data_IF_679860295464
#
_entry.id   IF_679860295464
#
_cell.length_a   1.000
_cell.length_b   1.000
_cell.length_c   1.000
_cell.angle_alpha   90.00
_cell.angle_beta   90.00
_cell.angle_gamma   90.00
#
_symmetry.space_group_name_H-M   'P 1'
#
loop_
_entity.id
_entity.type
_entity.pdbx_description
1 polymer ?
#
# COMPACT_ATOMS: atom_id res chain seq x y z
N UNK A 1 -18.08 -3.26 1.79
CA UNK A 1 -17.97 -4.64 1.09
C UNK A 1 -18.03 -5.87 1.90
N UNK A 2 -18.48 -7.37 1.74
CA UNK A 2 -18.54 -8.00 2.24
C UNK A 2 -17.51 -8.94 1.97
N UNK A 3 -16.26 -9.29 2.78
CA UNK A 3 -15.15 -9.68 2.81
C UNK A 3 -15.90 -11.21 2.60
N UNK A 4 -16.54 -12.10 2.90
CA UNK A 4 -17.26 -13.16 2.53
C UNK A 4 -17.84 -13.61 1.19
N UNK A 5 -17.85 -12.74 0.31
CA UNK A 5 -18.18 -12.68 -0.92
C UNK A 5 -17.19 -12.95 -1.96
N UNK A 6 -16.04 -12.87 -1.32
CA UNK A 6 -14.72 -12.69 -2.37
C UNK A 6 -14.29 -13.96 -3.09
N UNK A 7 -14.10 -13.86 -4.34
CA UNK A 7 -13.86 -15.55 -4.72
C UNK A 7 -12.64 -16.23 -4.47
N UNK A 8 -12.50 -17.77 -4.07
CA UNK A 8 -11.57 -18.01 -3.45
C UNK A 8 -10.44 -17.91 -4.06
N UNK A 9 -10.32 -17.39 -5.65
CA UNK A 9 -8.95 -17.11 -5.74
C UNK A 9 -8.71 -16.00 -5.52
N UNK A 10 -9.12 -14.94 -5.55
CA UNK A 10 -8.91 -13.57 -4.56
C UNK A 10 -8.25 -14.36 -3.11
N UNK A 11 -8.82 -14.57 -2.43
CA UNK A 11 -8.41 -15.00 -1.33
C UNK A 11 -7.10 -15.86 -1.46
N UNK A 12 -6.44 -16.65 -2.23
CA UNK A 12 -5.49 -17.73 -2.42
C UNK A 12 -4.04 -16.29 -3.37
N UNK A 13 -4.75 -15.30 -3.58
CA UNK A 13 -3.76 -14.20 -4.02
C UNK A 13 -3.56 -13.67 -2.81
N UNK A 14 -4.36 -13.35 -1.46
CA UNK A 14 -4.49 -12.45 -1.21
C UNK A 14 -3.61 -12.92 0.16
N UNK A 15 -3.42 -14.46 0.61
CA UNK A 15 -2.62 -15.43 1.41
C UNK A 15 -1.40 -15.09 0.82
N UNK A 16 -1.45 -15.64 -0.46
CA UNK A 16 0.00 -15.48 -0.84
C UNK A 16 0.73 -13.88 -0.98
N UNK A 17 0.25 -12.89 -0.66
CA UNK A 17 0.39 -11.17 -0.68
C UNK A 17 1.36 -11.38 0.93
N UNK A 18 0.34 -12.15 2.11
CA UNK A 18 0.48 -11.82 3.58
C UNK A 18 2.14 -12.73 3.15
N UNK A 19 2.31 -13.67 3.21
CA UNK A 19 3.04 -14.24 3.20
C UNK A 19 4.68 -13.57 2.29
N UNK A 20 4.31 -12.88 1.12
CA UNK A 20 5.35 -12.47 0.47
C UNK A 20 6.22 -11.15 0.93
N UNK A 21 4.98 -10.32 1.92
CA UNK A 21 5.11 -8.98 2.77
C UNK A 21 5.77 -9.64 4.07
N UNK A 22 5.36 -10.82 4.33
CA UNK A 22 6.06 -11.55 5.65
C UNK A 22 7.39 -11.77 5.50
N UNK A 23 7.59 -12.67 4.45
CA UNK A 23 9.32 -12.76 3.83
C UNK A 23 10.09 -11.31 4.18
N UNK A 24 9.56 -10.07 3.90
CA UNK A 24 10.58 -8.80 4.59
C UNK A 24 11.08 -8.56 6.13
N UNK A 25 10.33 -8.99 6.55
CA UNK A 25 10.28 -8.77 8.07
C UNK A 25 10.83 -10.06 9.06
N UNK A 26 10.73 -11.09 8.32
CA UNK A 26 10.56 -12.12 8.56
C UNK A 26 12.30 -12.87 9.33
N UNK A 27 13.16 -12.20 8.99
CA UNK A 27 14.75 -12.29 9.15
C UNK A 27 14.64 -11.26 10.28
N UNK A 28 14.69 -10.19 10.60
CA UNK A 28 14.40 -9.28 11.47
C UNK A 28 15.35 -10.32 12.99
N UNK A 29 14.17 -10.84 13.65
CA UNK A 29 14.63 -11.39 15.10
C UNK A 29 15.83 -12.64 14.89
N UNK A 30 16.25 -12.92 13.59
CA UNK A 30 17.18 -13.84 13.61
C UNK A 30 18.30 -13.36 13.33
N UNK A 31 18.87 -12.18 13.09
CA UNK A 31 19.84 -11.23 12.50
C UNK A 31 20.90 -11.55 13.33
N UNK A 32 20.68 -11.24 14.75
CA UNK A 32 22.17 -11.46 16.26
C UNK A 32 22.13 -12.96 16.32
N UNK A 33 20.85 -14.09 15.82
CA UNK A 33 21.91 -15.41 16.21
C UNK A 33 22.54 -15.60 15.00
N UNK A 34 22.09 -15.37 13.87
CA UNK A 34 22.58 -16.14 12.48
C UNK A 34 24.16 -15.28 12.45
N UNK A 35 24.31 -14.21 12.97
CA UNK A 35 25.66 -13.57 12.72
C UNK A 35 26.81 -14.09 13.92
N UNK A 36 26.35 -14.74 15.12
CA UNK A 36 26.49 -15.87 15.95
C UNK A 36 26.80 -17.05 15.54
N UNK A 37 26.30 -17.45 14.54
CA UNK A 37 25.97 -18.82 14.79
C UNK A 37 27.31 -18.90 13.13
N UNK A 38 26.87 -17.92 12.24
CA UNK A 38 27.76 -17.86 11.17
C UNK A 38 28.90 -17.24 11.33
N UNK A 39 29.76 -16.48 12.57
CA UNK A 39 30.86 -15.57 13.35
C UNK A 39 31.10 -14.30 11.70
N UNK A 40 30.11 -13.63 12.01
CA UNK A 40 29.68 -13.06 10.53
C UNK A 40 29.49 -11.64 11.48
N UNK A 41 30.40 -10.27 10.83
CA UNK A 41 29.62 -9.27 11.50
C UNK A 41 28.30 -8.65 11.17
N UNK A 42 27.87 -7.41 11.88
CA UNK A 42 26.43 -6.83 11.73
C UNK A 42 26.30 -6.60 10.24
N UNK A 43 27.44 -6.01 9.88
CA UNK A 43 27.34 -5.68 8.27
C UNK A 43 27.00 -6.76 7.02
N UNK A 44 27.64 -7.83 7.81
CA UNK A 44 28.14 -9.31 7.09
C UNK A 44 26.09 -9.60 6.90
N UNK A 45 25.53 -9.55 7.62
CA UNK A 45 24.58 -10.34 8.17
C UNK A 45 22.95 -9.14 7.50
N UNK A 46 23.29 -8.22 7.96
CA UNK A 46 22.62 -7.14 6.88
C UNK A 46 22.52 -7.26 5.61
N UNK A 47 23.67 -7.58 4.86
CA UNK A 47 23.45 -7.75 3.37
C UNK A 47 22.38 -9.00 2.79
N UNK A 48 21.61 -9.21 3.94
CA UNK A 48 20.75 -10.23 3.68
C UNK A 48 19.08 -9.52 3.09
N UNK A 49 18.98 -7.97 3.86
CA UNK A 49 18.30 -6.94 3.11
C UNK A 49 19.05 -6.55 1.63
N UNK A 50 19.89 -5.85 1.84
CA UNK A 50 20.83 -5.32 0.43
C UNK A 50 20.84 -5.92 -0.58
N UNK A 51 21.09 -7.23 -0.71
CA UNK A 51 20.73 -8.36 -1.88
C UNK A 51 19.49 -8.48 -1.83
N UNK A 52 18.77 -8.42 -1.17
CA UNK A 52 17.10 -8.98 -1.51
C UNK A 52 16.32 -7.54 -2.21
N UNK A 53 16.64 -6.33 -1.59
CA UNK A 53 15.99 -5.32 -2.20
C UNK A 53 16.83 -4.37 -3.49
N UNK A 54 18.07 -4.91 -3.63
CA UNK A 54 18.86 -4.52 -4.73
C UNK A 54 18.58 -5.01 -5.87
N UNK A 55 17.87 -6.49 -6.15
CA UNK A 55 17.45 -7.04 -6.97
C UNK A 55 16.05 -7.28 -7.05
N UNK A 56 14.99 -6.78 -5.96
CA UNK A 56 13.59 -6.59 -6.17
C UNK A 56 13.56 -5.15 -6.48
N UNK A 57 13.97 -4.37 -6.38
CA UNK A 57 14.53 -3.08 -6.62
C UNK A 57 14.59 -3.31 -8.35
N UNK A 58 15.75 -3.73 -8.89
CA UNK A 58 15.89 -3.53 -10.35
C UNK A 58 14.76 -4.74 -10.99
N UNK A 59 14.62 -5.15 -10.47
CA UNK A 59 13.74 -6.61 -10.93
C UNK A 59 12.30 -6.02 -11.07
N UNK A 60 11.76 -4.99 -10.58
CA UNK A 60 10.62 -3.88 -10.91
C UNK A 60 10.33 -3.30 -11.74
N UNK A 61 11.58 -2.74 -12.73
CA UNK A 61 11.67 -2.45 -13.56
C UNK A 61 11.21 -3.46 -14.93
N UNK A 62 11.10 -4.50 -14.91
CA UNK A 62 11.25 -5.74 -15.47
C UNK A 62 10.08 -6.24 -15.33
N UNK A 63 9.48 -6.86 -14.26
CA UNK A 63 8.21 -7.42 -13.98
C UNK A 63 6.99 -6.60 -14.87
N UNK A 64 6.71 -5.84 -15.25
CA UNK A 64 5.50 -5.18 -15.99
C UNK A 64 5.84 -5.51 -17.22
N UNK A 65 6.92 -5.63 -17.87
CA UNK A 65 7.47 -6.47 -19.37
C UNK A 65 7.57 -7.58 -19.71
N UNK A 66 7.66 -8.16 -18.36
CA UNK A 66 7.51 -9.72 -18.55
C UNK A 66 6.16 -10.29 -18.14
N UNK A 67 5.17 -9.89 -17.25
CA UNK A 67 3.70 -9.78 -16.99
C UNK A 67 2.80 -9.90 -18.32
N UNK A 68 3.16 -8.36 -18.88
CA UNK A 68 2.49 -8.06 -19.86
C UNK A 68 2.98 -9.52 -21.29
N UNK A 69 3.82 -10.45 -21.07
CA UNK A 69 4.00 -11.37 -22.69
C UNK A 69 3.72 -12.51 -22.01
N UNK A 70 3.85 -13.03 -21.17
CA UNK A 70 2.97 -14.34 -20.44
C UNK A 70 2.38 -14.36 -19.88
N UNK A 71 1.53 -13.13 -19.35
CA UNK A 71 0.18 -12.83 -18.81
C UNK A 71 0.45 -13.30 -17.00
N UNK A 72 -0.35 -12.76 -16.52
CA UNK A 72 -0.71 -12.89 -14.61
C UNK A 72 -0.35 -13.83 -13.75
N UNK A 73 -1.38 -14.51 -14.58
CA UNK A 73 -0.79 -16.16 -13.80
C UNK A 73 0.39 -16.87 -13.75
N UNK A 74 0.85 -16.75 -15.00
CA UNK A 74 2.23 -17.36 -15.29
C UNK A 74 3.14 -16.53 -14.65
N UNK A 75 2.96 -15.54 -14.32
CA UNK A 75 3.83 -14.54 -13.44
C UNK A 75 4.33 -14.91 -12.23
N UNK A 76 2.58 -14.73 -11.51
CA UNK A 76 2.45 -15.21 -9.89
C UNK A 76 3.31 -16.18 -9.82
N UNK A 77 2.98 -17.66 -10.60
CA UNK A 77 3.30 -18.95 -10.47
C UNK A 77 4.86 -18.87 -10.62
N UNK A 78 5.71 -18.31 -11.56
CA UNK A 78 7.49 -17.84 -11.64
C UNK A 78 7.83 -16.99 -10.82
N UNK A 79 7.39 -16.46 -10.02
CA UNK A 79 8.03 -15.44 -8.94
C UNK A 79 7.34 -16.28 -7.89
N UNK A 80 6.53 -17.33 -7.61
CA UNK A 80 6.36 -17.94 -6.22
C UNK A 80 7.56 -19.45 -6.41
N UNK A 81 7.52 -20.02 -7.71
CA UNK A 81 8.36 -21.02 -7.80
C UNK A 81 10.25 -20.66 -7.21
N UNK A 82 10.23 -19.33 -7.83
CA UNK A 82 11.99 -18.55 -7.28
C UNK A 82 11.58 -18.59 -6.27
N UNK A 83 11.11 -18.08 -5.24
CA UNK A 83 10.85 -17.86 -3.71
C UNK A 83 10.89 -18.81 -3.24
N UNK A 84 10.41 -20.16 -3.29
CA UNK A 84 10.28 -21.04 -2.68
C UNK A 84 11.79 -21.66 -2.61
N UNK A 85 11.94 -21.89 -3.61
CA UNK A 85 13.13 -22.82 -4.41
C UNK A 85 15.00 -21.78 -3.23
N UNK A 86 14.78 -20.35 -3.81
CA UNK A 86 15.67 -19.57 -2.98
C UNK A 86 15.79 -19.48 -1.58
N UNK A 87 14.18 -19.32 -0.66
CA UNK A 87 14.27 -19.61 0.52
C UNK A 87 14.54 -21.17 1.42
N UNK A 88 14.34 -21.87 0.57
CA UNK A 88 14.32 -23.22 0.87
C UNK A 88 16.00 -23.60 0.65
N UNK A 89 16.85 -23.57 -0.55
CA UNK A 89 18.25 -22.94 -0.64
C UNK A 89 19.23 -22.04 0.39
N UNK A 90 18.39 -21.20 0.86
CA UNK A 90 18.78 -20.06 2.08
C UNK A 90 18.72 -20.83 3.60
N UNK A 91 17.62 -22.03 3.56
CA UNK A 91 17.59 -22.38 4.82
C UNK A 91 18.90 -23.60 4.81
N UNK A 92 19.08 -24.02 3.76
CA UNK A 92 19.93 -25.43 3.72
C UNK A 92 21.21 -24.40 4.19
N UNK A 93 21.68 -23.26 3.36
CA UNK A 93 23.33 -22.65 3.47
C UNK A 93 24.48 -22.84 4.27
N UNK A 94 25.34 -23.07 4.16
CA UNK A 94 26.49 -23.12 5.04
C UNK A 94 26.86 -21.99 5.23
N UNK A 95 26.93 -20.68 4.96
CA UNK A 95 27.43 -19.64 4.89
C UNK A 95 26.95 -18.26 4.93
N UNK A 96 27.06 -17.13 5.31
CA UNK A 96 26.61 -15.65 4.72
C UNK A 96 26.43 -15.79 3.30
N UNK A 97 27.49 -15.21 2.61
CA UNK A 97 27.74 -14.94 0.70
C UNK A 97 26.66 -16.08 0.44
N UNK A 98 26.36 -17.10 0.44
CA UNK A 98 25.20 -18.20 0.26
C UNK A 98 23.85 -17.64 0.39
N UNK A 99 23.63 -17.00 1.57
CA UNK A 99 22.43 -16.95 2.05
C UNK A 99 21.99 -14.98 1.53
N UNK A 100 23.10 -14.36 0.88
CA UNK A 100 22.75 -13.55 0.08
C UNK A 100 22.66 -13.70 -0.96
N UNK A 101 23.59 -14.26 -1.63
CA UNK A 101 22.93 -15.10 -2.80
C UNK A 101 21.85 -15.28 -3.09
N UNK A 102 20.84 -16.40 -2.32
CA UNK A 102 19.72 -16.52 -2.67
C UNK A 102 18.62 -15.91 -1.70
N UNK A 103 19.08 -14.70 -1.01
CA UNK A 103 18.02 -13.39 -0.82
C UNK A 103 18.02 -13.02 -1.77
N UNK A 104 19.12 -12.90 -2.82
CA UNK A 104 18.68 -12.11 -4.01
C UNK A 104 17.93 -12.07 -5.26
N UNK A 105 17.83 -13.70 -5.11
CA UNK A 105 16.90 -14.85 -6.14
C UNK A 105 15.80 -14.91 -5.39
N UNK A 106 15.52 -14.80 -4.22
CA UNK A 106 14.02 -14.32 -3.57
C UNK A 106 13.83 -13.36 -3.95
N UNK A 107 14.19 -11.76 -3.55
CA UNK A 107 14.02 -10.91 -4.16
C UNK A 107 13.68 -10.48 -5.78
N UNK A 108 13.97 -11.29 -6.29
CA UNK A 108 13.52 -11.43 -7.94
C UNK A 108 12.22 -12.15 -8.20
N UNK A 109 11.71 -13.18 -7.50
CA UNK A 109 10.99 -13.91 -7.05
C UNK A 109 9.70 -12.98 -6.70
N UNK A 110 9.90 -12.43 -5.70
CA UNK A 110 9.33 -11.58 -5.05
C UNK A 110 8.89 -10.48 -5.92
N UNK A 111 9.49 -9.69 -6.42
CA UNK A 111 9.15 -8.63 -7.74
C UNK A 111 8.21 -8.85 -8.50
N UNK A 112 8.65 -10.31 -9.30
CA UNK A 112 7.18 -10.74 -10.05
C UNK A 112 6.33 -11.28 -9.57
N UNK A 113 6.04 -11.31 -8.38
CA UNK A 113 4.68 -11.97 -7.62
C UNK A 113 4.02 -10.43 -6.79
N UNK A 114 4.36 -9.60 -6.16
CA UNK A 114 3.63 -8.28 -5.83
C UNK A 114 3.30 -7.53 -7.08
N UNK A 115 3.97 -6.95 -7.94
CA UNK A 115 4.14 -6.13 -8.99
C UNK A 115 2.57 -6.98 -9.59
N UNK A 116 2.32 -8.47 -9.73
CA UNK A 116 1.23 -8.81 -10.65
C UNK A 116 0.07 -8.93 -9.27
N UNK A 117 0.26 -9.82 -7.96
CA UNK A 117 -0.95 -9.77 -7.02
C UNK A 117 -1.95 -8.56 -7.37
N UNK A 118 -1.38 -7.22 -7.09
CA UNK A 118 -1.99 -6.28 -7.27
C UNK A 118 -3.28 -6.45 -7.99
N UNK A 119 -2.43 -6.31 -9.61
CA UNK A 119 -3.37 -6.17 -10.72
C UNK A 119 -4.06 -7.27 -10.75
N UNK A 120 -4.24 -8.64 -10.55
CA UNK A 120 -4.76 -9.88 -10.37
C UNK A 120 -6.41 -9.47 -9.14
N UNK A 121 -5.73 -9.14 -7.75
CA UNK A 121 -6.69 -8.88 -6.96
C UNK A 121 -7.47 -7.74 -7.61
N UNK A 122 -6.83 -7.11 -8.29
CA UNK A 122 -8.04 -5.82 -8.69
C UNK A 122 -8.78 -5.94 -9.79
N UNK A 123 -8.14 -7.10 -10.76
CA UNK A 123 -9.24 -7.52 -11.69
C UNK A 123 -10.08 -8.48 -11.45
N UNK A 124 -10.21 -9.27 -9.98
CA UNK A 124 -10.72 -10.59 -9.41
C UNK A 124 -11.77 -10.02 -8.66
N UNK A 125 -11.01 -9.27 -8.26
CA UNK A 125 -12.17 -8.45 -6.37
C UNK A 125 -13.81 -8.74 -6.58
N UNK A 126 -14.70 -9.00 -5.87
CA UNK A 126 -16.11 -8.84 -5.66
C UNK A 126 -15.84 -7.10 -4.89
N UNK A 127 -17.08 -6.25 -5.28
CA UNK A 127 -17.29 -4.74 -4.33
C UNK A 127 -15.52 -3.83 -5.15
N UNK A 128 -15.83 -3.81 -6.67
CA UNK A 128 -14.68 -2.74 -7.09
C UNK A 128 -13.41 -2.19 -6.83
N UNK A 129 -12.65 -1.23 -7.67
CA UNK A 129 -11.45 -0.77 -7.30
C UNK A 129 -11.55 -0.28 -5.81
N UNK A 130 -12.31 0.06 -5.20
CA UNK A 130 -12.23 0.76 -3.68
C UNK A 130 -12.23 -0.85 -2.51
N UNK A 131 -12.66 -2.09 -3.07
CA UNK A 131 -13.09 -3.49 -2.13
C UNK A 131 -11.45 -4.09 -2.64
N UNK A 132 -10.85 -3.93 -3.06
CA UNK A 132 -9.74 -5.16 -3.67
C UNK A 132 -8.49 -4.17 -3.43
N UNK A 133 -8.49 -2.82 -3.53
CA UNK A 133 -7.56 -1.99 -2.63
C UNK A 133 -7.47 -2.37 -1.35
N UNK A 134 -8.41 -2.00 -0.45
CA UNK A 134 -8.45 -2.43 0.93
C UNK A 134 -7.88 -3.65 1.02
N UNK A 135 -8.57 -4.72 0.43
CA UNK A 135 -8.42 -6.20 0.61
C UNK A 135 -6.91 -6.36 0.60
N UNK A 136 -6.12 -5.80 -0.32
CA UNK A 136 -4.43 -6.06 -0.53
C UNK A 136 -3.75 -4.96 0.45
N UNK A 137 -4.37 -3.88 0.90
CA UNK A 137 -3.39 -3.42 1.96
C UNK A 137 -3.49 -4.22 3.36
N UNK A 138 -4.66 -4.49 3.54
CA UNK A 138 -4.61 -5.50 4.38
C UNK A 138 -4.12 -7.06 4.73
N UNK A 139 -3.79 -7.38 3.35
CA UNK A 139 -2.99 -8.54 3.32
C UNK A 139 -1.28 -7.74 3.96
N UNK A 140 -0.98 -6.76 3.19
CA UNK A 140 0.32 -6.29 3.06
C UNK A 140 0.43 -5.72 4.55
N UNK A 141 -0.24 -5.31 5.66
CA UNK A 141 0.00 -4.71 6.99
C UNK A 141 -0.17 -6.47 7.89
N UNK A 142 -0.96 -7.57 7.40
CA UNK A 142 -1.09 -8.87 7.94
C UNK A 142 0.30 -9.23 8.05
N UNK A 143 1.28 -9.40 6.92
CA UNK A 143 2.32 -9.64 6.46
C UNK A 143 3.47 -9.01 6.87
N UNK A 144 3.36 -7.61 7.12
CA UNK A 144 4.69 -6.82 7.71
C UNK A 144 4.34 -6.92 9.07
N UNK A 145 3.30 -7.45 9.74
CA UNK A 145 2.90 -7.25 11.27
C UNK A 145 3.58 -8.77 11.55
N UNK A 146 3.04 -9.66 10.58
CA UNK A 146 2.71 -11.28 11.56
C UNK A 146 4.74 -12.04 11.35
N UNK A 147 5.09 -11.75 9.97
CA UNK A 147 6.44 -11.90 9.52
C UNK A 147 7.67 -11.63 10.65
N UNK A 148 7.85 -10.48 11.35
CA UNK A 148 8.67 -10.84 12.81
C UNK A 148 8.17 -11.54 13.80
N UNK A 149 6.94 -11.94 14.04
CA UNK A 149 6.43 -12.90 14.80
C UNK A 149 6.59 -13.84 14.90
N UNK A 150 6.82 -14.95 13.75
CA UNK A 150 6.79 -15.61 13.17
C UNK A 150 8.52 -16.18 12.79
N UNK A 151 8.99 -15.17 12.60
CA UNK A 151 10.38 -15.35 12.60
C UNK A 151 11.23 -15.33 13.74
N UNK A 152 10.63 -14.58 14.65
CA UNK A 152 11.09 -14.85 16.33
C UNK A 152 10.79 -16.43 16.40
N UNK A 153 9.19 -16.61 16.22
CA UNK A 153 9.12 -18.01 16.59
C UNK A 153 10.23 -19.32 16.21
N UNK A 154 10.19 -18.94 14.92
CA UNK A 154 10.86 -20.07 13.88
C UNK A 154 12.32 -20.03 14.59
N UNK A 155 12.84 -18.62 14.44
CA UNK A 155 14.24 -18.49 14.91
C UNK A 155 14.34 -18.64 16.35
N UNK A 156 13.85 -19.18 17.44
CA UNK A 156 13.85 -19.03 18.66
C UNK A 156 14.46 -21.08 18.30
N UNK A 157 13.82 -22.21 17.48
CA UNK A 157 14.11 -23.09 17.10
C UNK A 157 15.94 -23.34 16.32
N UNK A 158 15.43 -22.43 15.22
CA UNK A 158 16.87 -22.09 14.36
C UNK A 158 16.91 -21.36 13.35
N UNK A 159 17.75 -20.28 13.62
CA UNK A 159 17.97 -19.47 12.50
C UNK A 159 17.21 -20.02 10.52
N UNK A 160 17.36 -21.31 10.69
CA UNK A 160 17.01 -21.81 9.60
C UNK A 160 15.65 -22.02 9.49
N UNK A 161 14.84 -21.43 10.56
CA UNK A 161 13.17 -22.13 10.55
C UNK A 161 12.44 -21.16 9.67
N UNK A 162 13.26 -19.88 10.01
CA UNK A 162 12.18 -19.30 8.95
C UNK A 162 12.14 -19.19 7.45
N UNK A 163 13.41 -19.82 7.12
CA UNK A 163 13.93 -19.57 5.35
C UNK A 163 12.61 -20.86 5.06
N UNK A 164 13.29 -21.85 6.16
CA UNK A 164 12.15 -23.37 5.59
C UNK A 164 10.46 -22.83 5.46
N UNK A 165 10.17 -22.22 7.16
CA UNK A 165 9.13 -21.86 6.92
C UNK A 165 8.17 -20.69 5.96
N UNK A 166 8.94 -20.46 6.04
CA UNK A 166 8.69 -19.01 4.01
C UNK A 166 8.27 -20.26 2.71
N UNK A 167 9.29 -21.27 2.56
CA UNK A 167 9.62 -21.96 1.50
C UNK A 167 8.01 -22.87 1.54
N UNK A 168 7.40 -23.66 2.49
CA UNK A 168 6.28 -24.31 3.25
C UNK A 168 5.08 -23.24 2.57
N UNK A 169 5.18 -22.08 3.31
CA UNK A 169 3.52 -21.45 3.21
C UNK A 169 3.61 -20.97 1.92
N UNK A 170 4.47 -20.52 1.18
CA UNK A 170 4.77 -20.17 -0.35
C UNK A 170 4.47 -21.41 -1.33
N UNK A 171 4.66 -22.81 -0.88
CA UNK A 171 4.11 -23.65 -1.72
C UNK A 171 2.65 -23.83 -1.56
N UNK A 172 2.28 -23.81 -0.17
CA UNK A 172 1.02 -23.71 -0.34
C UNK A 172 0.40 -22.84 -0.89
N UNK A 173 0.73 -21.57 -0.71
CA UNK A 173 0.33 -20.51 -1.43
C UNK A 173 0.63 -20.29 -3.13
N UNK A 174 1.51 -21.50 -3.54
CA UNK A 174 1.83 -21.56 -5.41
C UNK A 174 0.93 -22.49 -5.29
N UNK A 175 0.44 -23.94 -4.60
CA UNK A 175 -0.81 -25.11 -5.02
C UNK A 175 -2.58 -24.25 -5.13
N UNK A 176 -2.58 -23.23 -4.00
CA UNK A 176 -3.37 -22.42 -4.12
C UNK A 176 -4.02 -22.01 -5.10
N UNK A 177 -3.03 -20.99 -5.97
CA UNK A 177 -3.42 -20.40 -7.03
C UNK A 177 -3.11 -21.35 -8.23
N UNK A 178 -2.25 -22.30 -8.01
CA UNK A 178 -2.29 -22.97 -9.50
C UNK A 178 -3.28 -23.51 -9.74
N UNK A 179 -4.24 -24.13 -8.45
CA UNK A 179 -5.67 -24.68 -8.52
C UNK A 179 -6.67 -23.89 -9.07
N UNK A 180 -6.63 -22.51 -8.19
CA UNK A 180 -8.12 -21.71 -7.62
C UNK A 180 -7.89 -20.56 -8.62
N UNK A 181 -6.74 -20.06 -9.16
CA UNK A 181 -6.84 -19.09 -9.76
C UNK A 181 -6.69 -19.68 -11.64
N UNK A 182 -7.92 -18.76 -11.97
CA UNK A 182 -7.81 -19.38 -13.78
C UNK A 182 -7.23 -18.29 -14.41
N UNK A 183 -7.25 -18.81 -15.55
CA UNK A 183 -6.08 -17.90 -16.64
C UNK A 183 -6.46 -16.84 -17.06
N UNK A 184 -5.94 -15.79 -16.37
CA UNK A 184 -6.28 -14.17 -16.85
C UNK A 184 -5.68 -13.61 -17.81
N UNK A 185 -6.56 -13.15 -18.63
CA UNK A 185 -6.50 -12.69 -20.05
C UNK A 185 -5.04 -11.80 -20.13
N UNK A 186 -4.06 -11.71 -21.23
CA UNK A 186 -3.18 -10.95 -21.06
C UNK A 186 -3.42 -9.24 -21.36
N UNK A 187 -2.17 -8.38 -20.90
CA UNK A 187 -3.21 -6.99 -21.12
C UNK A 187 -2.81 -6.68 -22.40
N UNK A 188 -4.17 -5.53 -22.91
CA UNK A 188 -3.95 -5.54 -25.03
C UNK A 188 -2.67 -4.49 -24.65
N UNK A 189 -2.07 -4.12 -23.71
CA UNK A 189 -0.79 -3.12 -24.24
C UNK A 189 0.45 -4.24 -23.90
N UNK A 190 1.17 -4.32 -24.71
CA UNK A 190 3.03 -4.37 -24.02
C UNK A 190 3.31 -3.78 -23.13
N UNK A 191 3.99 -3.59 -21.90
CA UNK A 191 4.85 -2.56 -21.18
C UNK A 191 6.38 -2.84 -21.90
N UNK A 192 7.47 -1.96 -22.33
CA UNK A 192 8.26 -1.69 -22.91
C UNK A 192 9.48 -2.09 -21.50
N UNK A 193 10.51 -2.64 -21.77
CA UNK A 193 11.65 -2.44 -20.60
C UNK A 193 12.12 -1.25 -20.14
N UNK A 194 12.15 -0.01 -21.05
CA UNK A 194 12.28 1.22 -20.53
C UNK A 194 11.63 2.20 -20.22
N UNK A 195 10.47 1.71 -20.33
CA UNK A 195 9.10 2.60 -20.04
C UNK A 195 9.24 3.22 -18.43
N UNK A 196 9.62 2.38 -17.06
CA UNK A 196 8.86 2.76 -16.09
C UNK A 196 10.42 3.79 -15.81
N UNK A 197 11.94 3.33 -16.53
CA UNK A 197 13.13 4.27 -16.13
C UNK A 197 12.51 5.88 -17.25
N UNK A 198 12.14 5.92 -18.35
CA UNK A 198 11.23 7.04 -19.07
C UNK A 198 10.51 7.79 -18.25
N UNK A 199 9.78 7.02 -16.66
CA UNK A 199 8.58 7.93 -16.50
C UNK A 199 9.13 8.68 -15.40
N UNK A 200 10.70 8.42 -14.90
CA UNK A 200 11.62 9.11 -14.10
C UNK A 200 11.84 10.73 -14.70
N UNK A 201 11.70 10.38 -15.74
CA UNK A 201 12.19 12.06 -16.68
C UNK A 201 11.19 13.34 -16.06
N UNK A 202 9.56 12.77 -15.33
CA UNK A 202 8.65 13.64 -14.93
C UNK A 202 9.27 14.23 -13.68
N UNK A 203 9.29 14.85 -13.52
CA UNK A 203 9.79 15.81 -12.20
C UNK A 203 9.11 15.39 -11.08
N UNK A 204 7.93 15.72 -10.90
CA UNK A 204 6.99 15.15 -9.73
C UNK A 204 7.45 13.50 -9.07
N UNK A 205 7.64 12.78 -10.32
CA UNK A 205 8.00 11.51 -9.99
C UNK A 205 9.27 10.71 -9.78
N UNK A 206 10.14 12.09 -10.28
CA UNK A 206 11.64 11.55 -9.52
C UNK A 206 11.59 11.93 -8.06
N UNK A 207 11.05 13.55 -7.98
CA UNK A 207 11.03 13.59 -6.63
C UNK A 207 10.28 13.01 -5.76
N UNK A 208 8.80 12.07 -6.08
CA UNK A 208 8.54 11.30 -4.56
C UNK A 208 9.32 10.31 -4.92
N UNK A 209 10.01 9.74 -5.85
CA UNK A 209 11.02 8.68 -5.43
C UNK A 209 11.87 8.98 -5.20
N UNK A 210 12.47 10.20 -4.91
CA UNK A 210 14.28 10.60 -3.89
C UNK A 210 13.57 10.87 -2.67
N UNK A 211 12.22 11.39 -2.35
CA UNK A 211 11.59 11.44 -0.77
C UNK A 211 11.47 10.38 -0.95
N UNK A 212 11.40 9.40 -0.92
CA UNK A 212 10.77 7.86 -0.89
C UNK A 212 12.17 6.95 -0.80
N UNK A 213 13.08 7.17 -1.48
CA UNK A 213 14.70 6.57 -1.64
C UNK A 213 14.93 7.26 0.22
N UNK A 214 15.50 8.33 0.29
CA UNK A 214 15.96 8.87 1.93
C UNK A 214 15.30 8.58 2.66
N UNK A 215 13.72 8.62 2.54
CA UNK A 215 13.00 8.27 3.39
C UNK A 215 13.15 6.17 4.18
N UNK A 216 13.11 5.35 2.79
CA UNK A 216 13.59 4.03 2.99
C UNK A 216 15.11 3.69 3.82
N UNK A 217 15.86 4.39 3.25
CA UNK A 217 17.20 4.66 4.30
C UNK A 217 16.88 4.48 5.35
N UNK A 218 16.50 5.90 5.77
CA UNK A 218 15.71 5.72 7.20
C UNK A 218 15.24 4.69 7.65
N UNK A 219 14.28 4.65 7.19
CA UNK A 219 13.43 3.27 7.85
C UNK A 219 14.06 1.67 7.47
N UNK A 220 15.00 1.28 6.99
CA UNK A 220 16.12 0.55 7.05
C UNK A 220 16.40 0.48 7.99
N UNK A 221 17.64 1.60 7.98
CA UNK A 221 18.64 1.26 8.98
C UNK A 221 17.65 1.42 10.35
N UNK A 222 16.45 1.87 10.63
CA UNK A 222 15.86 1.67 11.76
C UNK A 222 15.73 0.01 11.75
N UNK A 223 14.93 -0.59 11.09
CA UNK A 223 14.53 -2.23 11.12
C UNK A 223 15.53 -2.64 11.03
N UNK A 224 16.97 -2.76 10.27
CA UNK A 224 17.84 -4.13 9.83
C UNK A 224 19.14 -3.97 11.29
N UNK A 225 18.86 -2.72 11.28
CA UNK A 225 20.43 -2.42 12.51
C UNK A 225 19.96 -2.36 13.77
N UNK A 226 18.47 -2.15 14.03
CA UNK A 226 18.05 -2.50 15.69
C UNK A 226 17.99 -3.65 16.36
N UNK A 227 17.86 -4.89 15.43
CA UNK A 227 18.12 -5.71 16.41
C UNK A 227 19.49 -6.18 17.24
N UNK A 228 20.37 -5.47 16.97
CA UNK A 228 21.81 -5.55 17.33
C UNK A 228 21.95 -5.04 18.93
N UNK A 229 21.44 -3.74 18.87
CA UNK A 229 21.52 -3.10 20.05
C UNK A 229 20.81 -3.37 21.20
N UNK A 230 19.35 -4.24 20.77
CA UNK A 230 18.32 -4.57 21.81
C UNK A 230 19.21 -5.70 22.33
N UNK A 231 19.99 -6.52 22.21
CA UNK A 231 20.77 -7.53 23.07
C UNK A 231 19.87 -8.52 23.54
N UNK A 232 17.90 -8.71 22.59
CA UNK A 232 17.02 -9.81 22.90
C UNK A 232 17.58 -11.09 22.32
N UNK A 233 16.83 -11.97 22.79
CA UNK A 233 16.45 -13.28 22.00
C UNK A 233 15.40 -13.47 20.92
N UNK A 234 15.19 -14.12 20.08
CA UNK A 234 14.51 -13.91 18.74
C UNK A 234 12.96 -13.80 18.67
N UNK A 235 12.74 -14.42 20.31
CA UNK A 235 11.17 -14.46 20.54
C UNK A 235 10.70 -12.87 20.92
N UNK A 236 11.68 -12.24 22.23
CA UNK A 236 11.43 -10.92 22.36
C UNK A 236 11.81 -9.85 20.92
N UNK A 237 12.64 -10.02 20.40
CA UNK A 237 13.18 -9.53 19.12
C UNK A 237 11.33 -9.63 17.91
N UNK A 238 10.96 -10.46 17.70
CA UNK A 238 9.96 -10.89 17.36
C UNK A 238 8.75 -10.29 17.85
N UNK A 239 9.07 -10.40 19.03
CA UNK A 239 7.39 -9.17 19.53
C UNK A 239 7.87 -7.95 19.59
N UNK A 240 8.35 -7.44 20.00
CA UNK A 240 9.08 -6.01 19.16
C UNK A 240 8.53 -5.50 17.75
N UNK A 241 8.88 -6.33 16.85
CA UNK A 241 8.61 -5.41 15.54
C UNK A 241 7.35 -5.99 14.84
N UNK A 242 6.74 -7.21 15.87
CA UNK A 242 5.33 -7.75 15.29
C UNK A 242 4.29 -6.42 16.31
N UNK A 243 4.99 -6.02 17.50
CA UNK A 243 4.10 -4.69 18.26
C UNK A 243 4.63 -3.43 17.02
N UNK A 244 5.10 -3.24 16.49
CA UNK A 244 5.87 -2.24 15.07
C UNK A 244 5.19 -2.19 14.16
N UNK A 245 5.24 -3.23 13.71
CA UNK A 245 4.17 -3.78 12.71
C UNK A 245 2.46 -3.78 12.47
N UNK A 246 1.84 -3.77 13.63
CA UNK A 246 0.82 -3.66 14.35
C UNK A 246 0.60 -2.03 14.42
N UNK A 247 1.02 -1.10 14.66
CA UNK A 247 0.74 0.02 14.78
C UNK A 247 1.08 0.80 13.65
N UNK A 248 2.05 0.27 13.11
CA UNK A 248 2.09 0.46 11.33
C UNK A 248 0.89 0.22 9.93
N UNK A 249 -0.17 -1.12 10.84
CA UNK A 249 -1.16 -1.19 9.82
C UNK A 249 -2.08 -0.47 10.39
N UNK A 250 -2.47 -0.50 11.60
CA UNK A 250 -3.23 0.06 12.11
C UNK A 250 -3.04 1.56 11.68
N UNK A 251 -2.03 2.44 11.74
CA UNK A 251 -1.99 4.18 11.33
C UNK A 251 -2.22 4.06 10.09
N UNK A 252 -1.58 3.11 8.91
CA UNK A 252 -2.05 3.12 7.87
C UNK A 252 -3.39 3.40 7.39
N UNK A 253 -4.08 2.14 8.06
CA UNK A 253 -5.69 2.45 7.33
C UNK A 253 -6.35 3.46 8.07
N UNK A 254 -6.33 3.57 9.37
CA UNK A 254 -7.17 4.07 10.44
C UNK A 254 -6.83 5.57 10.54
N UNK A 255 -5.52 6.18 10.57
CA UNK A 255 -5.13 7.51 11.25
C UNK A 255 -4.58 8.20 9.61
N UNK A 256 -3.93 7.80 8.78
CA UNK A 256 -3.35 8.19 7.95
C UNK A 256 -4.27 9.00 6.75
N UNK A 257 -5.71 8.42 6.32
CA UNK A 257 -6.62 9.22 5.82
C UNK A 257 -7.21 10.26 6.31
N UNK A 258 -6.95 10.20 7.96
CA UNK A 258 -8.04 11.03 8.55
C UNK A 258 -6.84 12.44 8.35
N UNK A 259 -5.58 12.36 8.83
CA UNK A 259 -4.35 13.11 9.31
C UNK A 259 -4.40 13.59 7.32
N UNK A 260 -4.73 13.51 6.68
CA UNK A 260 -4.33 13.76 5.01
C UNK A 260 -5.23 14.43 5.04
N UNK A 261 -6.43 14.14 4.91
CA UNK A 261 -7.75 14.74 5.05
C UNK A 261 -7.86 16.36 5.64
N UNK A 262 -7.05 15.99 6.98
CA UNK A 262 -7.41 16.99 7.69
C UNK A 262 -5.84 18.56 7.83
N UNK A 263 -4.71 18.07 7.49
CA UNK A 263 -3.70 18.74 7.07
C UNK A 263 -3.22 18.71 5.87
N UNK A 264 -3.70 17.73 4.71
CA UNK A 264 -3.37 17.77 3.37
C UNK A 264 -1.77 16.88 3.70
N UNK A 265 -1.91 17.05 1.91
CA UNK A 265 -0.07 15.55 1.89
C UNK A 265 0.65 16.11 2.34
N UNK A 266 1.17 17.50 2.60
CA UNK A 266 2.73 17.73 2.63
C UNK A 266 2.65 18.18 4.05
N UNK A 267 1.91 18.61 4.74
CA UNK A 267 2.14 18.93 6.19
C UNK A 267 1.79 17.45 6.85
N UNK A 268 1.28 16.10 6.68
CA UNK A 268 1.20 15.11 6.50
C UNK A 268 2.45 14.22 7.02
N UNK A 269 2.66 14.28 5.66
CA UNK A 269 3.97 13.76 5.50
C UNK A 269 5.20 14.61 6.01
N UNK A 270 5.17 15.64 6.23
CA UNK A 270 6.19 16.68 6.73
C UNK A 270 6.68 16.35 8.41
N UNK A 271 5.24 16.29 8.85
CA UNK A 271 5.22 16.22 10.39
C UNK A 271 5.92 14.73 10.64
N UNK A 272 4.90 13.47 9.68
CA UNK A 272 6.12 12.27 10.03
C UNK A 272 7.10 12.38 10.04
N UNK A 273 7.65 13.02 9.02
CA UNK A 273 9.64 13.17 8.47
C UNK A 273 10.09 13.65 9.90
N UNK A 274 9.59 14.64 10.13
CA UNK A 274 10.38 15.05 11.88
C UNK A 274 10.33 14.07 12.51
N UNK A 275 8.97 13.57 12.71
CA UNK A 275 8.98 12.44 13.94
C UNK A 275 9.83 11.45 14.20
N UNK A 276 9.72 10.63 12.29
CA UNK A 276 11.14 9.85 12.29
C UNK A 276 12.25 9.98 12.56
N UNK A 277 12.50 11.15 12.21
CA UNK A 277 14.23 11.72 12.72
C UNK A 277 14.40 11.81 13.82
N UNK A 278 13.34 12.77 14.21
CA UNK A 278 13.37 12.46 16.17
C UNK A 278 13.71 11.31 16.79
N UNK A 279 12.66 10.05 16.39
CA UNK A 279 12.81 9.00 16.72
C UNK A 279 13.95 8.49 16.81
N UNK A 280 14.91 8.60 15.17
CA UNK A 280 15.96 8.02 14.95
C UNK A 280 17.15 9.04 15.98
N UNK A 281 17.18 9.99 16.02
CA UNK A 281 17.63 10.55 16.78
C UNK A 281 17.97 10.52 18.26
N UNK A 282 17.11 10.03 18.85
CA UNK A 282 16.70 9.84 20.23
C UNK A 282 17.34 8.23 20.05
N UNK A 283 17.12 7.26 19.28
CA UNK A 283 17.43 5.80 19.54
C UNK A 283 19.16 6.00 19.17
N UNK A 284 19.80 7.27 18.48
CA UNK A 284 21.19 7.59 18.60
C UNK A 284 21.77 7.39 19.88
N UNK A 285 21.03 8.43 20.82
CA UNK A 285 21.44 9.09 22.09
C UNK A 285 21.53 7.92 23.32
N UNK A 286 20.19 7.01 22.68
CA UNK A 286 19.71 5.90 23.58
C UNK A 286 20.20 4.59 23.45
N UNK A 287 21.01 4.96 22.49
CA UNK A 287 21.60 3.19 21.87
C UNK A 287 21.50 2.58 23.15
N UNK A 288 22.68 2.49 24.28
CA UNK A 288 23.07 1.83 25.51
C UNK A 288 21.10 1.30 26.44
N UNK A 289 20.27 1.77 25.74
CA UNK A 289 19.03 1.46 26.50
C UNK A 289 18.72 0.46 25.89
N UNK A 290 18.26 -0.96 25.71
CA UNK A 290 17.25 -1.49 24.84
C UNK A 290 16.06 -1.43 24.97
N UNK A 291 15.82 -1.45 26.43
CA UNK A 291 13.77 -1.03 26.65
C UNK A 291 13.58 0.04 25.85
N UNK A 292 14.34 1.60 25.84
CA UNK A 292 14.01 2.46 25.39
C UNK A 292 13.62 2.43 23.87
N UNK A 293 15.20 1.62 22.80
CA UNK A 293 14.74 1.36 21.46
C UNK A 293 13.68 0.41 21.40
N UNK A 294 13.44 -0.59 21.76
CA UNK A 294 12.43 -0.87 21.95
C UNK A 294 11.27 -0.37 21.69
N UNK A 295 10.44 0.28 22.87
CA UNK A 295 9.72 1.34 22.31
C UNK A 295 9.58 2.40 21.76
N UNK A 296 10.48 2.70 20.92
CA UNK A 296 10.97 3.59 20.17
C UNK A 296 10.91 2.85 18.64
N UNK A 297 11.24 1.60 18.56
CA UNK A 297 10.76 0.67 17.05
C UNK A 297 9.07 0.62 16.87
N UNK A 298 8.54 -0.01 18.23
CA UNK A 298 7.44 0.04 18.59
C UNK A 298 6.44 1.58 18.12
N UNK A 299 6.80 2.89 18.54
CA UNK A 299 6.16 3.60 17.87
C UNK A 299 6.69 4.23 16.75
N UNK A 300 7.81 3.51 16.50
CA UNK A 300 8.47 4.04 14.93
C UNK A 300 7.18 3.20 13.84
N UNK A 301 6.26 2.63 14.15
CA UNK A 301 5.82 1.39 13.38
C UNK A 301 4.39 2.88 13.19
N UNK A 302 4.04 3.54 14.08
CA UNK A 302 2.51 4.29 14.26
C UNK A 302 3.24 5.31 12.86
N UNK A 303 4.18 6.04 12.79
CA UNK A 303 4.71 6.92 12.00
C UNK A 303 5.27 6.21 10.77
N UNK A 304 5.88 5.46 10.11
CA UNK A 304 6.28 4.76 8.88
C UNK A 304 4.47 4.34 8.81
N UNK A 305 3.29 3.74 8.75
CA UNK A 305 2.52 3.70 8.21
C UNK A 305 1.52 4.59 7.85
N UNK A 306 1.51 5.86 8.61
CA UNK A 306 0.84 7.15 7.76
C UNK A 306 1.67 7.38 6.31
N UNK A 307 2.92 7.24 7.02
CA UNK A 307 3.97 7.88 5.66
C UNK A 307 3.73 7.03 4.45
N UNK A 308 3.72 5.75 4.84
CA UNK A 308 3.90 4.71 3.80
C UNK A 308 2.61 4.89 2.54
N UNK A 309 1.54 4.76 3.46
CA UNK A 309 0.24 4.88 3.17
C UNK A 309 -0.45 6.64 1.77
N UNK A 310 0.65 7.66 2.92
CA UNK A 310 0.37 9.49 2.25
C UNK A 310 1.12 9.09 0.72
N UNK A 311 2.27 8.59 1.07
CA UNK A 311 3.31 8.29 -0.16
C UNK A 311 2.80 7.91 -1.17
N UNK A 312 2.58 6.66 -1.25
CA UNK A 312 2.06 5.50 -1.75
C UNK A 312 1.14 6.39 -2.92
N UNK A 313 -0.24 6.75 -2.08
CA UNK A 313 -0.96 6.94 -2.44
C UNK A 313 -0.78 8.62 -3.88
N UNK A 314 -0.09 9.30 -2.94
CA UNK A 314 0.69 10.75 -3.89
C UNK A 314 1.07 10.20 -5.21
N UNK A 315 1.84 9.44 -5.49
CA UNK A 315 3.11 8.58 -6.68
C UNK A 315 1.94 8.12 -7.78
N UNK A 316 1.13 7.73 -7.01
CA UNK A 316 -0.04 7.20 -7.94
C UNK A 316 -1.17 8.00 -8.50
N UNK A 317 -1.19 9.57 -8.12
CA UNK A 317 -2.07 10.45 -8.27
C UNK A 317 -1.25 11.51 -9.19
N UNK A 318 0.51 11.38 -8.73
CA UNK A 318 1.30 12.76 -9.64
C UNK A 318 2.00 12.07 -11.12
N UNK A 319 2.04 11.09 -11.04
CA UNK A 319 2.59 10.00 -12.12
C UNK A 319 1.33 10.57 -13.70
N UNK A 320 2.02 10.87 -14.34
CA UNK A 320 1.25 11.09 -15.71
C UNK A 320 1.70 10.11 -16.77
N UNK A 321 1.50 8.91 -16.14
CA UNK A 321 2.18 7.31 -16.90
C UNK A 321 0.79 6.21 -16.50
N UNK A 322 0.48 5.14 -16.78
CA UNK A 322 -0.40 4.42 -16.00
C UNK A 322 0.23 3.76 -14.97
N UNK A 323 -0.49 3.59 -13.98
CA UNK A 323 0.04 3.10 -12.61
C UNK A 323 1.18 1.45 -12.49
N UNK A 324 0.93 1.07 -12.94
CA UNK A 324 2.01 0.21 -13.14
C UNK A 324 2.94 0.33 -13.30
N UNK A 325 3.55 1.24 -14.39
CA UNK A 325 4.71 1.69 -15.06
C UNK A 325 5.42 3.04 -14.00
N UNK A 326 4.38 3.64 -13.18
CA UNK A 326 4.65 4.59 -12.06
C UNK A 326 4.96 3.87 -11.15
N UNK A 327 4.40 2.80 -10.42
CA UNK A 327 4.91 2.00 -8.96
C UNK A 327 6.14 1.34 -9.73
N UNK A 328 6.20 0.71 -10.42
CA UNK A 328 7.30 0.46 -11.23
C UNK A 328 8.91 1.45 -10.95
N UNK A 329 8.95 2.21 -11.17
CA UNK A 329 9.85 3.78 -11.20
C UNK A 329 9.85 3.76 -10.06
N UNK A 330 8.69 4.41 -8.99
CA UNK A 330 9.07 4.61 -7.85
C UNK A 330 9.54 3.52 -6.51
N UNK A 331 9.15 2.50 -6.86
CA UNK A 331 8.96 1.22 -6.41
C UNK A 331 11.07 1.13 -6.65
N UNK A 332 11.59 1.23 -7.62
CA UNK A 332 13.31 1.09 -8.29
C UNK A 332 13.70 1.89 -7.60
N UNK A 333 13.61 3.49 -7.04
CA UNK A 333 14.47 4.57 -7.09
C UNK A 333 14.20 4.39 -5.22
N UNK A 334 12.81 3.85 -4.82
CA UNK A 334 12.49 3.58 -3.10
C UNK A 334 13.51 2.68 -2.27
N UNK A 335 13.65 1.37 -3.15
CA UNK A 335 14.52 0.18 -3.34
C UNK A 335 15.55 0.29 -2.89
N UNK A 336 15.72 1.47 -3.63
CA UNK A 336 17.34 1.37 -3.80
C UNK A 336 17.82 1.93 -1.97
N UNK A 337 17.24 3.07 -1.22
CA UNK A 337 17.21 3.32 -0.23
C UNK A 337 17.56 2.18 0.98
N UNK A 338 16.45 1.44 0.43
CA UNK A 338 16.28 0.07 1.64
C UNK A 338 17.52 -1.10 0.95
N UNK A 339 18.09 -0.78 -0.05
CA UNK A 339 19.03 -1.67 -0.62
C UNK A 339 20.43 -1.10 0.12
N UNK A 340 20.87 0.10 0.30
CA UNK A 340 22.01 0.46 0.86
C UNK A 340 22.44 0.85 2.30
N UNK A 341 20.75 1.20 2.91
CA UNK A 341 21.05 1.06 4.37
C UNK A 341 21.68 0.21 5.41
N UNK A 342 20.57 -1.13 4.95
CA UNK A 342 21.19 -2.19 6.05
C UNK A 342 22.69 -2.48 5.96
N UNK A 343 23.43 -2.55 5.06
CA UNK A 343 24.80 -2.90 4.64
C UNK A 343 25.93 -1.78 5.58
N UNK A 344 25.38 -0.24 4.84
CA UNK A 344 25.99 0.96 5.43
C UNK A 344 25.39 1.18 6.88
N UNK A 345 24.65 0.65 7.57
CA UNK A 345 24.30 0.79 8.96
C UNK A 345 24.70 -0.10 9.55
N UNK A 346 25.54 -1.05 9.47
CA UNK A 346 26.71 -2.35 10.10
C UNK A 346 27.75 -1.73 10.04
N UNK A 347 28.18 -1.43 8.52
CA UNK A 347 29.58 -0.83 8.58
C UNK A 347 29.82 0.47 9.46
N UNK A 348 28.72 1.36 9.65
CA UNK A 348 29.08 3.00 10.37
C UNK A 348 29.07 2.25 11.93
N UNK A 349 28.51 1.47 12.06
CA UNK A 349 28.68 1.00 13.82
C UNK A 349 30.08 0.19 13.71
N UNK A 350 30.36 -0.51 12.64
CA UNK A 350 31.85 -1.39 13.16
C UNK A 350 32.79 -0.50 12.79
N UNK A 351 32.79 0.99 12.37
CA UNK A 351 33.86 1.71 12.07
C UNK A 351 33.72 3.12 12.61
N UNK A 352 32.50 3.49 13.18
CA UNK A 352 32.23 4.68 14.41
C UNK A 352 32.25 4.20 15.73
N UNK A 353 30.66 4.32 15.16
CA UNK A 353 30.11 3.84 17.22
C UNK A 353 28.82 2.84 16.44
N UNK A 354 28.33 2.54 17.88
CA UNK A 354 27.01 1.75 17.50
C UNK A 354 25.88 2.41 17.45
N UNK A 355 26.03 3.50 17.52
CA UNK A 355 24.64 4.77 17.89
C UNK A 355 25.07 5.87 16.36
N UNK A 356 26.25 5.69 15.91
CA UNK A 356 26.40 6.49 14.30
C UNK A 356 24.89 6.31 13.43
N UNK A 357 24.93 4.76 13.08
CA UNK A 357 23.59 4.29 12.02
C UNK A 357 22.22 5.23 12.33
N UNK A 358 22.06 5.28 13.50
CA UNK A 358 20.48 5.93 13.71
C UNK A 358 20.51 7.59 13.31
N UNK A 359 21.91 8.17 13.61
CA UNK A 359 21.86 9.20 13.10
C UNK A 359 22.35 10.05 11.86
N UNK A 360 22.78 8.96 10.90
CA UNK A 360 23.00 8.86 9.64
C UNK A 360 21.48 8.58 9.03
N UNK A 361 20.78 7.23 9.50
CA UNK A 361 19.18 7.46 9.15
C UNK A 361 18.77 8.78 9.41
N UNK A 362 18.16 9.62 10.43
CA UNK A 362 18.10 10.37 10.79
C UNK A 362 18.07 11.94 10.10
N UNK A 363 19.55 11.89 9.75
CA UNK A 363 20.34 12.70 8.21
C UNK A 363 19.62 12.68 6.92
N UNK A 364 19.33 10.93 6.92
CA UNK A 364 18.69 10.81 5.47
C UNK A 364 17.18 11.03 5.91
N UNK A 365 16.75 10.81 6.57
CA UNK A 365 14.77 11.29 6.62
C UNK A 365 14.73 12.78 6.63
N UNK A 366 15.87 13.52 7.16
CA UNK A 366 15.65 15.18 6.98
C UNK A 366 16.28 15.57 5.57
N UNK A 367 17.17 14.64 4.95
CA UNK A 367 16.73 15.19 3.47
C UNK A 367 15.46 14.65 2.90
N UNK A 368 14.83 13.60 3.15
CA UNK A 368 13.63 13.15 2.81
C UNK A 368 12.68 14.48 2.63
N UNK A 369 12.68 14.96 4.14
CA UNK A 369 12.11 16.15 4.51
C UNK A 369 12.19 17.41 3.44
N UNK A 370 13.54 17.54 3.44
CA UNK A 370 13.86 19.01 2.37
C UNK A 370 13.35 18.66 0.98
N UNK A 371 13.83 17.60 0.64
CA UNK A 371 13.26 17.39 -0.89
C UNK A 371 11.59 17.29 -1.11
N UNK A 372 10.84 16.67 0.18
CA UNK A 372 9.50 16.67 0.01
C UNK A 372 9.28 18.43 -0.08
N UNK A 373 9.69 19.53 0.81
CA UNK A 373 9.23 21.04 1.29
C UNK A 373 9.51 21.40 -0.11
N UNK A 374 11.37 20.97 -0.93
CA UNK A 374 11.42 21.53 -2.30
C UNK A 374 10.26 21.52 -3.52
N UNK A 375 9.81 19.89 -3.12
CA UNK A 375 9.40 19.48 -4.26
C UNK A 375 7.58 19.51 -3.88
N UNK A 376 6.62 20.53 -2.98
CA UNK A 376 5.56 20.37 -2.11
C UNK A 376 4.48 20.74 -3.02
N UNK A 377 5.21 21.65 -4.36
CA UNK A 377 4.07 22.07 -5.46
C UNK A 377 3.69 21.03 -6.43
N UNK A 378 4.45 19.66 -6.41
CA UNK A 378 3.68 18.45 -6.72
C UNK A 378 3.17 17.40 -6.25
N UNK A 379 3.07 17.98 -5.07
CA UNK A 379 1.54 17.07 -3.65
C UNK A 379 0.48 17.73 -3.44
N UNK A 380 0.31 18.89 -3.79
CA UNK A 380 -0.70 19.70 -3.75
C UNK A 380 -1.86 19.66 -4.61
N UNK A 381 -3.08 18.75 -4.52
CA UNK A 381 -3.74 18.89 -5.81
C UNK A 381 -4.54 19.77 -5.96
N UNK A 382 -4.93 20.02 -7.16
CA UNK A 382 -6.60 21.09 -7.23
C UNK A 382 -7.38 20.96 -6.85
N UNK A 383 -8.21 20.36 -6.41
CA UNK A 383 -9.29 19.40 -5.62
C UNK A 383 -8.64 20.13 -4.04
N UNK A 384 -7.31 19.88 -3.74
CA UNK A 384 -7.14 20.88 -1.99
C UNK A 384 -6.97 22.34 -2.42
N UNK A 385 -7.41 23.32 -3.53
CA UNK A 385 -7.20 24.19 -3.49
C UNK A 385 -8.47 24.53 -3.70
N UNK A 386 -9.54 23.77 -4.35
CA UNK A 386 -10.83 24.07 -4.59
C UNK A 386 -11.56 23.47 -2.84
N UNK A 387 -11.31 22.82 -2.60
CA UNK A 387 -11.99 22.58 -1.22
C UNK A 387 -11.75 24.25 -0.37
N UNK A 388 -10.29 24.82 -0.26
CA UNK A 388 -10.18 25.51 0.76
C UNK A 388 -10.73 27.32 0.01
N UNK A 389 -10.80 27.52 -1.35
CA UNK A 389 -11.56 28.42 -1.33
C UNK A 389 -13.37 28.15 -1.62
N UNK A 390 -13.79 27.10 -2.09
CA UNK A 390 -15.15 26.83 -2.79
C UNK A 390 -15.98 26.80 -0.77
N UNK A 391 -16.72 28.23 -0.46
CA UNK A 391 -17.99 28.15 0.53
C UNK A 391 -18.62 26.91 0.46
N UNK A 392 -18.81 26.22 1.24
CA UNK A 392 -19.92 25.29 1.15
C UNK A 392 -21.17 25.52 0.59
N UNK A 393 -21.39 24.74 -1.00
CA UNK A 393 -22.70 25.14 -1.43
C UNK A 393 -23.43 24.77 -0.68
N UNK A 394 -24.73 25.37 -0.41
CA UNK A 394 -26.10 24.60 -0.21
C UNK A 394 -26.75 23.95 -0.90
N UNK A 395 -27.37 22.67 -0.01
CA UNK A 395 -27.68 21.70 -0.79
C UNK A 395 -28.88 22.36 -1.65
N UNK A 396 -28.87 21.37 -2.60
CA UNK A 396 -29.76 21.54 -3.87
C UNK A 396 -31.21 22.15 -3.76
N UNK A 397 -31.56 22.80 -4.04
CA UNK A 397 -33.17 22.96 -4.08
C UNK A 397 -33.75 22.03 -5.11
N UNK A 398 -33.90 20.45 -4.93
CA UNK A 398 -34.82 19.56 -5.52
C UNK A 398 -36.08 20.09 -5.38
N UNK A 399 -36.51 19.72 -6.77
CA UNK A 399 -37.79 20.35 -7.20
C UNK A 399 -38.36 19.13 -7.98
N UNK A 400 -39.70 18.82 -8.04
CA UNK A 400 -40.71 17.93 -9.45
C UNK A 400 -41.82 18.62 -9.90
N UNK A 401 -41.62 18.65 -10.92
CA UNK A 401 -43.20 19.16 -12.19
C UNK A 401 -43.25 18.35 -12.35
N UNK A 402 -44.55 18.39 -12.77
CA UNK A 402 -45.33 18.08 -14.07
C UNK A 402 -45.22 18.28 -14.91
N UNK A 403 -45.93 17.77 -16.40
CA UNK A 403 -45.50 18.26 -17.75
C UNK A 403 -47.15 19.38 -17.90
N UNK A 404 -47.29 20.12 -16.63
CA UNK A 404 -48.33 21.04 -16.64
C UNK A 404 -47.88 22.42 -16.81
N UNK A 405 -48.87 23.58 -17.27
CA UNK A 405 -48.33 24.95 -17.27
C UNK A 405 -48.07 25.56 -15.94
N UNK A 406 -48.10 24.79 -14.64
CA UNK A 406 -47.58 25.18 -13.62
C UNK A 406 -46.26 24.85 -13.14
N UNK A 407 -46.31 23.95 -13.92
CA UNK A 407 -44.58 23.24 -13.49
C UNK A 407 -43.46 24.40 -13.63
N UNK A 408 -43.80 25.30 -14.94
CA UNK A 408 -43.11 26.46 -14.98
C UNK A 408 -42.91 27.38 -13.64
N UNK A 409 -44.05 27.56 -13.39
CA UNK A 409 -43.65 28.89 -11.93
C UNK A 409 -43.53 27.98 -10.64
N UNK A 410 -43.18 26.46 -10.53
CA UNK A 410 -43.02 26.05 -9.76
C UNK A 410 -41.19 25.73 -9.90
N UNK A 411 -40.71 25.79 -10.59
CA UNK A 411 -39.09 25.81 -11.03
C UNK A 411 -38.36 27.59 -10.76
N UNK A 412 -39.72 28.26 -11.33
CA UNK A 412 -39.38 29.81 -10.91
C UNK A 412 -38.85 29.63 -9.62
N UNK A 413 -40.09 29.68 -8.74
CA UNK A 413 -39.81 29.57 -7.71
C UNK A 413 -38.71 28.50 -6.84
N UNK A 414 -38.55 27.71 -7.52
CA UNK A 414 -37.23 27.16 -6.93
C UNK A 414 -35.92 27.43 -7.25
N UNK A 415 -35.51 28.16 -8.36
CA UNK A 415 -34.75 28.61 -9.03
C UNK A 415 -34.62 30.74 -8.07
N UNK A 416 -35.38 31.10 -7.66
CA UNK A 416 -35.25 32.06 -6.65
C UNK A 416 -34.90 31.90 -5.48
N UNK A 417 -35.75 30.57 -5.28
CA UNK A 417 -35.29 30.20 -3.26
C UNK A 417 -33.76 29.65 -3.64
N UNK A 418 -33.38 28.85 -4.64
CA UNK A 418 -31.57 28.44 -5.26
C UNK A 418 -30.36 29.44 -4.95
N UNK A 419 -31.22 30.72 -5.82
CA UNK A 419 -30.69 31.62 -6.03
C UNK A 419 -29.99 32.28 -4.57
N UNK A 420 -31.18 32.57 -3.53
CA UNK A 420 -31.27 33.58 -2.48
C UNK A 420 -30.48 32.30 -0.92
N UNK A 421 -30.21 31.14 -2.14
CA UNK A 421 -28.95 30.58 -0.61
C UNK A 421 -27.74 30.09 -1.70
N UNK A 422 -27.17 30.26 -2.40
CA UNK A 422 -26.05 29.84 -3.29
C UNK A 422 -26.63 28.87 -3.78
N UNK A 423 -27.59 28.21 -3.87
CA UNK A 423 -27.62 26.51 -4.19
C UNK A 423 -27.76 26.38 -5.42
N UNK A 424 -27.72 25.12 -5.94
CA UNK A 424 -27.78 24.27 -7.84
C UNK A 424 -29.82 24.15 -7.43
N UNK A 425 -30.00 23.99 -8.73
CA UNK A 425 -31.50 23.62 -8.87
C UNK A 425 -31.96 22.33 -9.30
N UNK A 426 -31.93 21.46 -8.99
CA UNK A 426 -32.45 19.76 -9.56
C UNK A 426 -34.10 19.79 -10.04
N UNK A 427 -34.10 19.71 -11.20
CA UNK A 427 -35.68 19.66 -11.72
C UNK A 427 -35.76 18.36 -12.04
N UNK A 428 -36.52 17.57 -10.90
CA UNK A 428 -37.04 15.96 -11.69
C UNK A 428 -38.55 15.99 -12.25
N UNK A 429 -38.70 15.91 -13.67
CA UNK A 429 -39.75 15.71 -14.46
C UNK A 429 -41.02 14.45 -14.22
N UNK A 430 -42.17 14.69 -13.70
CA UNK A 430 -42.68 13.71 -13.46
C UNK A 430 -43.80 13.24 -14.00
N UNK A 431 -43.67 12.15 -15.07
CA UNK A 431 -44.92 11.83 -15.65
C UNK A 431 -45.89 10.53 -14.71
N UNK A 432 -46.70 10.98 -15.12
CA UNK A 432 -47.81 9.62 -14.67
C UNK A 432 -48.36 8.85 -16.40
N UNK A 433 -48.25 7.73 -15.99
CA UNK A 433 -48.42 6.96 -17.16
C UNK A 433 -49.03 5.47 -16.70
N UNK A 434 -50.15 4.69 -17.48
CA UNK A 434 -50.67 3.55 -17.12
C UNK A 434 -50.04 2.47 -17.65
N UNK A 435 -48.75 2.45 -18.57
CA UNK A 435 -47.93 1.65 -18.75
C UNK A 435 -47.12 1.27 -18.31
N UNK A 436 -47.41 0.17 -17.71
CA UNK A 436 -46.98 -0.76 -16.72
C UNK A 436 -45.01 -1.43 -17.50
N UNK A 437 -45.17 -1.75 -18.77
CA UNK A 437 -43.73 -2.36 -19.44
C UNK A 437 -42.75 -1.06 -19.41
N UNK A 438 -43.67 0.56 -19.76
CA UNK A 438 -42.57 1.49 -19.95
C UNK A 438 -42.09 1.52 -18.81
N UNK A 439 -42.73 1.27 -17.41
CA UNK A 439 -42.21 2.00 -16.33
C UNK A 439 -40.65 0.40 -15.94
N UNK A 440 -41.05 -0.66 -16.22
CA UNK A 440 -40.42 -1.94 -16.12
C UNK A 440 -38.84 -1.62 -16.83
N UNK A 441 -39.23 -1.61 -17.83
CA UNK A 441 -38.16 -0.82 -19.08
C UNK A 441 -37.05 0.49 -18.87
N UNK A 442 -37.70 1.26 -17.76
CA UNK A 442 -36.83 2.44 -17.27
C UNK A 442 -36.39 1.55 -15.86
N UNK A 443 -37.04 0.82 -15.03
CA UNK A 443 -36.44 -0.18 -13.45
C UNK A 443 -35.22 -1.05 -14.22
N UNK A 444 -35.01 -1.10 -15.17
CA UNK A 444 -34.23 -2.22 -15.76
C UNK A 444 -33.13 -1.73 -16.33
N UNK A 445 -32.96 0.02 -16.89
CA UNK A 445 -32.29 0.57 -17.14
C UNK A 445 -31.39 1.01 -15.86
N UNK A 446 -31.82 1.31 -14.75
CA UNK A 446 -31.53 1.97 -13.58
C UNK A 446 -30.60 0.74 -12.91
N UNK A 447 -31.69 -0.14 -13.08
CA UNK A 447 -31.14 -1.69 -12.13
C UNK A 447 -29.40 -1.85 -13.64
N UNK A 448 -29.48 -1.23 -14.69
CA UNK A 448 -28.51 -2.02 -15.33
C UNK A 448 -27.15 -1.11 -15.17
N UNK A 449 -27.35 0.31 -14.93
CA UNK A 449 -26.65 1.22 -14.71
C UNK A 449 -25.98 1.49 -13.32
N UNK A 450 -26.31 0.44 -12.31
CA UNK A 450 -25.74 0.50 -10.92
C UNK A 450 -26.14 1.49 -9.80
N UNK A 451 -27.14 2.12 -10.21
CA UNK A 451 -27.63 3.32 -9.56
C UNK A 451 -28.63 2.99 -8.88
N UNK A 452 -27.42 1.98 -7.36
CA UNK A 452 -28.36 2.11 -6.05
C UNK A 452 -28.58 3.54 -4.88
N UNK A 453 -28.96 4.29 -5.80
CA UNK A 453 -28.92 5.21 -5.09
C UNK A 453 -30.50 6.27 -5.50
N UNK A 454 -31.20 6.41 -4.18
CA UNK A 454 -32.02 7.61 -4.22
C UNK A 454 -33.87 6.84 -4.65
N UNK A 455 -34.10 5.76 -4.39
CA UNK A 455 -35.49 5.80 -4.03
C UNK A 455 -35.79 4.49 -2.84
N UNK A 456 -35.45 5.03 -1.51
CA UNK A 456 -35.71 4.53 -0.52
C UNK A 456 -36.47 5.30 0.74
N UNK A 457 -36.08 6.35 0.78
CA UNK A 457 -36.41 6.93 1.92
C UNK A 457 -37.80 7.95 2.07
N UNK A 458 -38.49 7.56 1.19
CA UNK A 458 -39.79 8.66 1.46
C UNK A 458 -41.67 7.72 0.50
N UNK A 459 -41.13 6.32 0.24
CA UNK A 459 -42.26 5.47 0.46
C UNK A 459 -43.24 5.31 1.14
N UNK A 460 -43.25 5.91 2.33
CA UNK A 460 -43.68 6.03 3.34
C UNK A 460 -44.80 7.17 3.31
N UNK A 461 -44.82 8.04 2.68
CA UNK A 461 -45.67 9.37 2.81
C UNK A 461 -46.99 9.65 1.24
N UNK A 462 -46.06 9.24 0.37
CA UNK A 462 -46.86 9.69 -1.30
C UNK A 462 -47.71 8.33 -1.30
N UNK A 463 -47.45 7.46 -1.04
CA UNK A 463 -48.39 6.02 -0.90
C UNK A 463 -49.90 5.97 -0.41
N UNK A 464 -50.21 7.00 0.51
CA UNK A 464 -51.39 6.94 1.52
C UNK A 464 -51.95 8.01 0.49
N UNK A 465 -51.98 8.67 -0.02
CA UNK A 465 -53.10 9.27 -1.02
C UNK A 465 -53.07 9.08 -2.11
N UNK A 466 -52.51 8.40 -2.77
CA UNK A 466 -52.58 8.14 -4.49
C UNK A 466 -52.60 6.56 -4.54
N UNK A 467 -53.83 6.53 -5.09
CA UNK A 467 -54.09 4.62 -5.59
C UNK A 467 -53.71 4.64 -7.14
N UNK A 468 -52.63 5.12 -7.36
CA UNK A 468 -51.35 4.50 -8.84
C UNK A 468 -50.24 5.35 -8.88
N UNK A 469 -49.30 4.28 -9.35
CA UNK A 469 -48.12 4.26 -9.69
C UNK A 469 -47.32 5.73 -9.87
N UNK A 470 -45.83 5.80 -9.54
CA UNK A 470 -45.42 7.61 -9.83
C UNK A 470 -44.01 7.44 -10.79
N UNK A 471 -43.68 7.94 -11.80
CA UNK A 471 -42.54 7.66 -12.19
C UNK A 471 -41.54 8.52 -12.44
N UNK A 472 -40.48 8.68 -12.57
CA UNK A 472 -39.34 9.68 -12.20
C UNK A 472 -38.60 9.16 -13.21
N UNK A 473 -38.37 10.22 -13.93
CA UNK A 473 -37.53 10.15 -15.18
C UNK A 473 -36.15 11.05 -15.46
N UNK A 474 -35.03 11.03 -15.06
CA UNK A 474 -33.93 11.82 -15.45
C UNK A 474 -34.11 12.57 -16.54
N UNK A 475 -33.57 13.67 -16.58
CA UNK A 475 -33.56 14.45 -17.84
C UNK A 475 -31.91 13.82 -18.45
#
# INVERSE_FOLDING_TARGET
MNLKEQPKAVWAVAFACVIAFMGIGLVDPILPVLAKDLEATPSQVSLLFTSYFAITGVSMLVTGFVSSRIGPRKTLLAGLILVIAFAALAGASGSIPEIVGFRAGWGLGNALFIATALAVIMGSATGGVGGAIILYEAALGLGIASGPLLGGILGGISWRGPFFGTAVLMAIAFVAILVLLEEIPKPARKVGLTEPLRALRHRGLLITGLVALFYNFGFFTLLAYTPFPLQMGAHALGAVFFGWGLLLAFTSVFVAPRLKRRFGVVATLGAMYAALALILAVMGFGEGTPALLAVLVIGAGAVLGVVNTVLTESVMRIAPVERPIASSAYSFVRFAGGAVAPWLAGKLAEWVSPSTPFFVGAGAVVVALLVLLAGRAYFVSEEEIEVEIAPPLAAPVLVAVDGSPRGIVVTAAAAKLAAERGAAVEVLHVHETDDEDAVQAVLDRIDAIGAQAIVVGRRGRVAERARVPVMVVPA
#
